data_IF_822965880432
#
_entry.id   IF_822965880432
#
_cell.length_a   1.000
_cell.length_b   1.000
_cell.length_c   1.000
_cell.angle_alpha   90.00
_cell.angle_beta   90.00
_cell.angle_gamma   90.00
#
_symmetry.space_group_name_H-M   'P 1'
#
loop_
_entity.id
_entity.type
_entity.pdbx_description
1 polymer ?
#
# COMPACT_ATOMS: atom_id res chain seq x y z
N UNK A 1 -16.39 -11.79 -8.03
CA UNK A 1 -15.03 -10.99 -7.37
C UNK A 1 -14.03 -12.06 -7.15
N UNK A 2 -12.46 -11.84 -7.70
CA UNK A 2 -11.62 -12.90 -7.76
C UNK A 2 -10.27 -12.19 -7.08
N UNK A 3 -10.19 -12.58 -5.51
CA UNK A 3 -9.00 -12.12 -4.73
C UNK A 3 -7.71 -12.41 -4.93
N UNK A 4 -6.74 -11.44 -5.06
CA UNK A 4 -4.97 -11.95 -5.46
C UNK A 4 -4.33 -10.95 -5.21
N UNK A 5 -3.14 -11.23 -5.56
CA UNK A 5 -1.77 -9.84 -5.46
C UNK A 5 -1.74 -9.05 -6.40
N UNK A 6 -1.67 -8.21 -6.48
CA UNK A 6 -1.83 -7.14 -7.55
C UNK A 6 -0.77 -7.36 -9.13
N UNK A 7 -0.28 -7.60 -8.51
CA UNK A 7 0.87 -8.44 -10.30
C UNK A 7 0.21 -9.91 -10.93
N UNK A 8 -0.28 -10.49 -9.97
CA UNK A 8 -1.51 -11.58 -10.41
C UNK A 8 -2.70 -11.03 -11.08
N UNK A 9 -3.45 -10.03 -10.63
CA UNK A 9 -4.83 -9.46 -11.02
C UNK A 9 -4.23 -8.60 -12.26
N UNK A 10 -3.15 -7.69 -12.33
CA UNK A 10 -2.61 -7.17 -13.83
C UNK A 10 -2.44 -8.13 -14.50
N UNK A 11 -1.84 -9.45 -14.73
CA UNK A 11 -1.65 -10.27 -15.33
C UNK A 11 -2.70 -10.68 -16.07
N UNK A 12 -3.49 -10.92 -15.16
CA UNK A 12 -5.21 -11.40 -15.55
C UNK A 12 -5.93 -10.17 -16.63
N UNK A 13 -6.14 -8.88 -16.25
CA UNK A 13 -6.62 -7.95 -17.15
C UNK A 13 -5.65 -7.87 -18.31
N UNK A 14 -4.01 -7.68 -18.23
CA UNK A 14 -3.38 -7.67 -19.26
C UNK A 14 -3.89 -8.74 -20.46
N UNK A 15 -4.25 -9.95 -20.07
CA UNK A 15 -4.68 -11.14 -20.57
C UNK A 15 -6.31 -11.46 -20.60
N UNK A 16 -7.14 -10.34 -20.65
CA UNK A 16 -8.10 -10.14 -20.83
C UNK A 16 -9.16 -11.30 -19.93
N UNK A 17 -8.68 -12.01 -19.28
CA UNK A 17 -9.50 -12.70 -18.36
C UNK A 17 -9.97 -12.30 -17.54
N UNK A 18 -10.34 -11.16 -17.15
CA UNK A 18 -10.93 -10.36 -16.17
C UNK A 18 -11.07 -9.25 -16.70
N UNK A 19 -11.72 -7.85 -16.67
CA UNK A 19 -12.07 -6.95 -17.23
C UNK A 19 -10.98 -5.47 -16.64
N UNK A 20 -11.35 -6.04 -15.14
CA UNK A 20 -10.71 -4.54 -14.11
C UNK A 20 -10.26 -5.57 -12.86
N UNK A 21 -9.47 -4.76 -12.60
CA UNK A 21 -9.02 -5.12 -11.23
C UNK A 21 -8.42 -4.08 -10.68
N UNK A 22 -8.70 -4.32 -8.63
CA UNK A 22 -8.45 -3.13 -8.00
C UNK A 22 -7.25 -3.29 -7.69
N UNK A 23 -5.92 -2.05 -7.97
CA UNK A 23 -4.44 -2.78 -7.42
C UNK A 23 -4.14 -1.92 -6.68
N UNK A 24 -2.47 -1.76 -5.99
CA UNK A 24 -1.78 -1.19 -5.97
C UNK A 24 -0.49 -1.06 -7.34
N UNK A 25 -0.55 0.81 -7.70
CA UNK A 25 -0.03 1.11 -8.72
C UNK A 25 1.29 0.34 -8.69
N UNK A 26 1.69 -0.33 -9.66
CA UNK A 26 3.17 -0.87 -10.22
C UNK A 26 4.14 -0.18 -10.27
N UNK A 27 5.30 0.05 -9.90
CA UNK A 27 6.40 0.98 -9.66
C UNK A 27 6.99 0.62 -11.73
N UNK A 28 6.45 0.49 -12.08
CA UNK A 28 6.82 0.61 -13.98
C UNK A 28 5.60 0.70 -14.52
N UNK A 29 5.56 1.27 -15.87
CA UNK A 29 4.68 1.91 -16.54
C UNK A 29 3.71 0.69 -17.43
N UNK A 30 2.76 0.95 -17.96
CA UNK A 30 1.78 -0.35 -18.37
C UNK A 30 2.03 -0.29 -19.70
N UNK A 31 2.10 -1.27 -20.31
CA UNK A 31 2.45 -1.46 -21.62
C UNK A 31 0.80 -0.69 -22.25
N UNK A 32 0.79 -0.62 -23.71
CA UNK A 32 0.29 0.34 -24.59
C UNK A 32 -1.71 0.53 -24.12
N UNK A 33 -1.82 -0.78 -23.96
CA UNK A 33 -3.34 -0.88 -24.18
C UNK A 33 -4.31 -1.30 -22.45
N UNK A 34 -3.20 -0.59 -21.73
CA UNK A 34 -3.78 -0.83 -20.13
C UNK A 34 -3.71 0.82 -19.96
N UNK A 35 -5.06 0.82 -19.17
CA UNK A 35 -5.73 2.52 -18.23
C UNK A 35 -5.81 1.89 -17.11
N UNK A 36 -5.27 3.36 -16.07
CA UNK A 36 -5.61 3.00 -15.08
C UNK A 36 -6.02 4.53 -14.32
N UNK A 37 -6.69 4.21 -13.63
CA UNK A 37 -7.77 5.51 -12.77
C UNK A 37 -7.33 4.95 -11.71
N UNK A 38 -6.54 6.31 -10.69
CA UNK A 38 -6.28 6.38 -9.30
C UNK A 38 -7.59 6.60 -8.63
N UNK A 39 -7.66 5.94 -7.30
CA UNK A 39 -8.83 5.81 -6.74
C UNK A 39 -8.51 6.49 -5.13
N UNK A 40 -7.18 6.66 -4.89
CA UNK A 40 -6.90 6.43 -3.52
C UNK A 40 -5.44 6.97 -3.58
N UNK A 41 -4.72 7.47 -2.58
CA UNK A 41 -3.19 7.90 -2.24
C UNK A 41 -2.95 7.35 -0.82
N UNK A 42 -2.66 7.01 -0.27
CA UNK A 42 -2.01 6.31 0.79
C UNK A 42 -0.89 6.87 1.29
N UNK A 43 -0.46 7.34 2.57
CA UNK A 43 0.95 7.83 2.71
C UNK A 43 1.22 6.86 3.54
N UNK A 44 2.31 6.89 3.43
CA UNK A 44 3.37 5.39 4.62
C UNK A 44 3.76 5.60 5.94
N UNK A 45 3.95 5.67 7.05
CA UNK A 45 3.67 5.62 8.35
C UNK A 45 4.08 4.92 9.19
N UNK A 46 5.01 5.15 10.28
CA UNK A 46 5.83 4.21 11.05
C UNK A 46 4.95 4.50 12.20
N UNK A 47 4.62 3.11 12.21
CA UNK A 47 3.67 2.56 13.23
C UNK A 47 4.38 1.71 14.21
N UNK A 48 4.01 2.21 15.70
CA UNK A 48 4.95 2.17 17.20
C UNK A 48 4.06 1.38 18.01
N UNK A 49 4.43 0.77 18.64
CA UNK A 49 3.44 0.07 20.14
C UNK A 49 3.54 1.86 21.12
N UNK A 50 2.18 1.85 21.26
CA UNK A 50 1.78 3.36 22.03
C UNK A 50 2.53 3.85 23.12
N UNK A 51 2.93 2.72 23.60
CA UNK A 51 3.65 3.03 24.74
C UNK A 51 5.14 3.44 24.75
N UNK A 52 5.65 3.18 23.78
CA UNK A 52 6.85 3.88 22.82
C UNK A 52 6.73 4.92 22.84
N UNK A 53 7.87 6.17 23.05
CA UNK A 53 7.75 7.55 23.30
C UNK A 53 8.68 7.83 22.24
N UNK A 54 8.97 9.20 21.78
CA UNK A 54 9.14 10.03 20.88
C UNK A 54 8.38 10.11 19.63
N UNK A 55 9.04 11.03 18.59
CA UNK A 55 8.32 11.54 17.56
C UNK A 55 9.24 11.65 16.22
N UNK A 56 10.69 11.56 16.63
CA UNK A 56 11.56 11.59 15.89
C UNK A 56 11.29 9.81 15.03
N UNK A 57 11.33 9.38 13.65
CA UNK A 57 10.97 8.41 13.58
C UNK A 57 11.86 7.37 13.01
N UNK A 58 13.14 8.38 12.60
CA UNK A 58 14.28 7.69 12.29
C UNK A 58 15.11 7.30 13.45
N UNK A 59 15.19 7.95 14.67
CA UNK A 59 15.88 7.11 16.04
C UNK A 59 14.74 6.05 16.14
N UNK A 60 13.54 6.30 16.17
CA UNK A 60 12.41 5.36 16.45
C UNK A 60 12.43 3.81 15.49
N UNK A 61 13.01 3.65 14.29
CA UNK A 61 13.30 2.76 13.69
C UNK A 61 14.90 2.15 13.50
N UNK A 62 15.50 3.12 14.32
CA UNK A 62 17.08 2.76 15.00
C UNK A 62 16.77 1.85 15.85
N UNK A 63 16.41 2.13 16.79
CA UNK A 63 16.11 1.77 18.41
C UNK A 63 15.48 0.20 18.38
N UNK A 64 14.15 0.01 17.81
CA UNK A 64 13.65 -0.92 18.02
C UNK A 64 13.67 -2.33 16.58
N UNK A 65 13.04 -3.23 17.10
CA UNK A 65 13.00 -3.85 16.24
C UNK A 65 12.29 -4.16 14.72
N UNK A 66 12.26 -4.49 13.86
CA UNK A 66 11.66 -3.71 12.77
C UNK A 66 11.06 -5.09 11.95
N UNK A 67 9.58 -4.92 11.68
CA UNK A 67 8.53 -5.84 11.31
C UNK A 67 8.86 -5.40 9.61
N UNK A 68 8.90 -6.28 8.49
CA UNK A 68 9.32 -5.87 7.85
C UNK A 68 7.71 -6.27 6.81
N UNK A 69 7.51 -5.34 5.80
CA UNK A 69 6.55 -5.69 5.40
C UNK A 69 7.02 -6.39 3.97
N UNK A 70 6.60 -7.21 3.16
CA UNK A 70 6.81 -8.45 2.33
C UNK A 70 7.73 -7.48 0.80
N UNK A 71 8.90 -7.61 0.43
CA UNK A 71 10.08 -7.28 -0.05
C UNK A 71 9.01 -7.81 -1.95
N UNK A 72 8.57 -8.73 -1.93
CA UNK A 72 7.43 -9.00 -2.90
C UNK A 72 6.61 -8.45 -3.39
N UNK A 73 5.91 -7.65 -2.64
CA UNK A 73 4.69 -6.48 -2.76
C UNK A 73 5.09 -5.06 -3.50
N UNK A 74 4.27 -4.93 -3.97
CA UNK A 74 4.67 -3.50 -4.60
C UNK A 74 4.73 -2.57 -3.31
N UNK A 75 4.05 -2.72 -2.42
CA UNK A 75 4.01 -1.47 -1.43
C UNK A 75 5.47 -1.52 -0.73
N UNK A 76 5.29 -3.33 -0.06
CA UNK A 76 7.13 -3.59 0.63
C UNK A 76 8.38 -3.01 -0.30
N UNK A 77 8.30 -3.37 -1.84
CA UNK A 77 9.62 -2.31 -2.47
C UNK A 77 8.97 -0.87 -2.12
N UNK A 78 8.36 -0.29 -1.76
CA UNK A 78 8.71 1.03 -1.79
C UNK A 78 8.89 1.35 -0.53
N UNK A 79 8.97 0.37 0.64
CA UNK A 79 9.56 0.50 1.67
C UNK A 79 11.32 0.56 1.60
N UNK A 80 11.51 -0.74 0.76
CA UNK A 80 12.92 -1.14 1.27
C UNK A 80 13.51 0.34 -0.02
N UNK A 81 12.70 0.43 -1.20
CA UNK A 81 13.48 1.69 -1.57
C UNK A 81 13.63 3.06 -1.10
N UNK A 82 12.85 3.42 0.19
CA UNK A 82 13.09 4.54 1.15
C UNK A 82 13.93 3.93 2.40
N UNK A 83 13.95 2.59 2.78
CA UNK A 83 15.12 3.06 3.89
C UNK A 83 16.51 2.44 2.51
N UNK A 84 16.41 2.18 1.24
CA UNK A 84 18.18 2.28 0.97
C UNK A 84 18.27 3.84 0.86
N UNK A 85 17.29 4.32 0.33
CA UNK A 85 17.60 5.94 -0.16
C UNK A 85 17.68 6.88 1.19
N UNK A 86 17.51 6.37 2.39
CA UNK A 86 17.43 6.74 3.60
C UNK A 86 18.69 6.58 4.30
N UNK A 87 19.57 5.57 3.42
CA UNK A 87 20.82 4.88 4.35
C UNK A 87 20.11 3.99 5.60
N UNK A 88 19.07 3.56 5.94
CA UNK A 88 19.00 2.84 6.64
C UNK A 88 19.19 1.70 7.14
N UNK A 89 19.85 1.00 7.67
CA UNK A 89 19.77 -0.54 8.25
C UNK A 89 19.53 -0.94 9.53
N UNK A 90 18.11 -2.00 9.29
CA UNK A 90 17.04 -1.78 10.35
C UNK A 90 17.46 -3.26 10.89
N UNK A 91 17.06 -3.99 12.23
CA UNK A 91 17.04 -4.76 12.71
C UNK A 91 16.11 -5.25 12.63
N UNK A 92 16.04 -6.48 11.24
CA UNK A 92 14.84 -7.37 11.01
C UNK A 92 14.60 -7.84 11.80
N UNK A 93 12.97 -8.13 12.46
CA UNK A 93 12.93 -9.60 12.83
C UNK A 93 11.82 -10.40 12.08
N UNK A 94 11.26 -10.25 11.33
CA UNK A 94 10.26 -10.62 10.48
C UNK A 94 10.04 -9.85 9.24
N UNK A 95 9.29 -10.77 8.05
CA UNK A 95 8.83 -10.17 6.68
C UNK A 95 7.27 -10.91 6.88
N UNK A 96 6.47 -9.80 6.62
CA UNK A 96 5.04 -10.43 6.25
C UNK A 96 4.52 -9.70 4.98
N UNK A 97 3.06 -10.29 4.67
CA UNK A 97 2.61 -9.39 3.58
C UNK A 97 1.24 -9.06 4.11
N UNK A 98 0.69 -9.43 5.22
CA UNK A 98 -0.76 -9.46 5.97
C UNK A 98 -0.57 -8.18 6.20
N UNK A 99 -0.89 -7.09 5.97
CA UNK A 99 -1.21 -5.83 6.80
C UNK A 99 -1.83 -5.91 8.35
N UNK A 100 -2.33 -6.68 8.64
CA UNK A 100 -3.37 -6.63 9.81
C UNK A 100 -2.31 -7.20 10.25
N UNK A 101 -1.72 -8.50 10.19
CA UNK A 101 -0.56 -9.47 10.64
C UNK A 101 0.64 -8.30 11.11
N UNK A 102 0.79 -7.59 10.56
CA UNK A 102 1.88 -6.67 10.91
C UNK A 102 1.40 -5.32 11.59
N UNK A 103 0.46 -5.51 11.45
CA UNK A 103 -0.36 -4.19 12.88
C UNK A 103 -0.40 -5.09 14.30
N UNK A 104 -1.15 -5.93 13.96
CA UNK A 104 -1.18 -6.79 15.49
C UNK A 104 0.24 -7.25 15.90
N UNK A 105 1.09 -7.26 15.28
CA UNK A 105 2.91 -7.47 15.57
C UNK A 105 3.26 -6.56 16.47
N UNK A 106 3.04 -5.24 15.81
CA UNK A 106 3.56 -4.13 16.67
C UNK A 106 2.50 -3.62 17.39
N UNK A 107 1.01 -4.29 17.85
CA UNK A 107 0.07 -3.68 18.48
C UNK A 107 0.21 -4.53 19.87
N UNK A 108 1.04 -5.86 19.51
CA UNK A 108 1.55 -6.78 20.46
C UNK A 108 3.53 -6.55 21.11
N UNK A 109 3.78 -5.37 21.15
CA UNK A 109 5.02 -4.93 21.29
C UNK A 109 6.30 -5.64 20.61
N UNK A 110 5.66 -6.82 19.48
CA UNK A 110 7.28 -7.09 18.86
C UNK A 110 8.19 -6.06 18.35
N UNK A 111 7.79 -4.93 17.96
CA UNK A 111 8.46 -4.38 17.01
C UNK A 111 7.63 -2.88 16.77
N UNK A 112 8.39 -2.40 15.45
CA UNK A 112 7.86 -1.23 15.01
C UNK A 112 7.91 -1.52 13.09
N UNK A 113 7.09 -0.46 12.33
CA UNK A 113 6.59 -1.06 10.81
C UNK A 113 6.40 0.25 10.18
N UNK A 114 6.82 0.62 8.85
CA UNK A 114 6.67 1.15 7.70
C UNK A 114 5.66 0.86 6.90
N UNK A 115 4.08 1.30 7.21
CA UNK A 115 3.25 0.47 6.36
C UNK A 115 2.30 1.63 5.70
N UNK A 116 1.21 1.47 5.04
CA UNK A 116 0.55 2.39 4.51
C UNK A 116 -0.85 2.80 5.02
N UNK A 117 -1.14 4.05 5.89
CA UNK A 117 -2.57 4.43 5.91
C UNK A 117 -3.50 3.94 4.98
N UNK A 118 -4.54 2.86 4.71
CA UNK A 118 -5.56 2.32 4.36
C UNK A 118 -6.63 3.14 5.17
N UNK A 119 -7.21 2.87 4.09
CA UNK A 119 -8.67 3.21 4.80
C UNK A 119 -9.16 2.43 5.67
N UNK A 120 -8.91 1.25 5.90
CA UNK A 120 -9.49 0.67 7.23
C UNK A 120 -8.54 1.30 8.75
N UNK A 121 -7.43 1.87 8.07
CA UNK A 121 -6.50 1.89 9.30
C UNK A 121 -6.31 3.70 9.36
N UNK A 122 -7.97 4.41 8.87
CA UNK A 122 -7.99 5.94 8.75
C UNK A 122 -8.03 6.25 10.56
N UNK A 123 -8.26 4.86 11.25
CA UNK A 123 -7.49 5.04 13.10
C UNK A 123 -6.92 4.05 12.87
N UNK A 124 -6.04 4.04 13.77
CA UNK A 124 -5.12 3.03 14.25
C UNK A 124 -5.92 2.23 15.64
N UNK A 125 -5.67 0.93 15.69
CA UNK A 125 -5.84 0.09 17.21
C UNK A 125 -5.61 1.01 18.24
N UNK A 126 -6.03 0.74 19.44
CA UNK A 126 -5.74 1.61 20.78
C UNK A 126 -4.48 1.59 21.30
N UNK A 127 -3.79 0.39 21.00
CA UNK A 127 -2.24 0.03 21.49
C UNK A 127 -1.63 0.51 20.43
N UNK A 128 -1.71 0.83 18.96
CA UNK A 128 -0.86 1.59 18.21
C UNK A 128 -1.15 2.84 17.84
N UNK A 129 0.69 3.75 17.72
CA UNK A 129 0.32 5.01 17.28
C UNK A 129 1.31 5.28 15.93
N UNK A 130 0.86 6.03 15.16
CA UNK A 130 1.36 6.22 14.01
C UNK A 130 2.06 7.23 14.32
N UNK A 131 3.38 7.40 13.60
CA UNK A 131 4.61 8.59 13.51
C UNK A 131 4.45 8.76 11.87
N UNK A 132 4.35 10.42 11.52
CA UNK A 132 4.91 11.22 10.95
C UNK A 132 5.94 10.30 10.30
N UNK A 133 6.06 11.01 8.86
CA UNK A 133 8.05 10.56 7.89
C UNK A 133 8.68 12.43 7.87
N UNK A 134 7.46 12.71 8.38
CA UNK A 134 7.54 14.59 7.59
C UNK A 134 7.65 14.46 6.24
N UNK A 135 8.72 15.11 5.66
CA UNK A 135 9.04 15.85 3.79
C UNK A 135 9.62 14.61 3.63
N UNK A 136 10.14 13.12 4.43
CA UNK A 136 10.05 11.95 3.17
C UNK A 136 8.88 11.37 3.48
N UNK A 137 8.01 11.25 3.86
CA UNK A 137 6.35 10.76 3.58
C UNK A 137 6.46 10.39 2.35
N UNK A 138 6.14 9.33 2.11
CA UNK A 138 5.78 8.42 0.53
C UNK A 138 4.38 7.91 0.20
N UNK A 139 3.85 7.80 -0.93
CA UNK A 139 2.41 7.52 -1.12
C UNK A 139 2.52 6.47 -2.00
N UNK A 140 1.47 5.51 -1.73
CA UNK A 140 1.23 4.17 -2.87
C UNK A 140 -0.24 4.74 -3.58
N UNK A 141 0.05 4.17 -4.92
CA UNK A 141 -1.43 4.68 -5.38
C UNK A 141 -2.37 3.49 -5.39
N UNK A 142 -3.27 3.67 -5.12
CA UNK A 142 -4.01 2.83 -4.79
C UNK A 142 -5.72 2.75 -6.17
N UNK A 143 -5.72 1.79 -7.12
CA UNK A 143 -6.94 2.35 -8.11
C UNK A 143 -6.92 0.98 -8.68
N UNK A 144 -7.72 1.42 -10.18
CA UNK A 144 -8.38 0.62 -11.27
C UNK A 144 -7.22 0.65 -12.15
N UNK A 145 -7.14 -0.99 -12.99
CA UNK A 145 -6.53 -0.87 -13.57
C UNK A 145 -7.28 -2.24 -14.68
N UNK A 146 -7.68 -1.35 -16.16
CA UNK A 146 -8.64 -2.00 -17.06
C UNK A 146 -7.63 -1.89 -18.33
N UNK A 147 -8.17 -2.82 -19.69
CA UNK A 147 -8.09 -2.53 -20.64
C UNK A 147 -8.38 -1.05 -21.58
N UNK A 148 -7.84 -1.04 -22.60
CA UNK A 148 -8.55 0.30 -23.72
C UNK A 148 -10.16 0.14 -23.49
N UNK A 149 -10.96 1.26 -23.51
CA UNK A 149 -12.45 1.27 -23.74
C UNK A 149 -12.83 0.42 -24.62
N UNK A 150 -12.31 0.63 -25.33
CA UNK A 150 -12.58 -0.30 -26.87
C UNK A 150 -12.71 -1.87 -26.72
N UNK A 151 -11.89 -2.46 -25.71
CA UNK A 151 -11.77 -4.03 -25.52
C UNK A 151 -12.82 -4.11 -24.28
N UNK A 152 -13.92 -3.50 -23.90
CA UNK A 152 -14.61 -3.56 -22.66
C UNK A 152 -16.38 -3.62 -22.86
N UNK A 153 -17.12 -4.40 -22.16
CA UNK A 153 -18.43 -4.24 -22.64
C UNK A 153 -18.98 -2.69 -21.99
N UNK A 154 -20.86 -2.52 -22.16
CA UNK A 154 -21.00 -1.60 -21.89
C UNK A 154 -21.37 -1.36 -20.52
N UNK A 155 -21.98 -2.73 -19.84
CA UNK A 155 -21.69 -3.08 -18.27
C UNK A 155 -20.56 -2.33 -17.79
N UNK A 156 -18.73 -2.69 -18.29
CA UNK A 156 -18.17 -2.31 -17.87
C UNK A 156 -17.71 -1.05 -17.56
N UNK A 157 -17.71 -0.39 -18.96
CA UNK A 157 -17.56 0.76 -19.19
C UNK A 157 -18.62 1.68 -17.91
N UNK A 158 -20.22 1.37 -18.05
CA UNK A 158 -20.93 2.19 -16.69
C UNK A 158 -20.15 1.82 -15.19
N UNK A 159 -19.71 0.53 -14.89
CA UNK A 159 -19.26 0.47 -13.72
C UNK A 159 -17.99 1.17 -13.30
N UNK A 160 -17.20 1.50 -14.36
CA UNK A 160 -15.92 2.22 -14.02
C UNK A 160 -15.96 3.74 -14.02
N UNK A 161 -16.76 3.97 -15.14
CA UNK A 161 -17.63 5.65 -14.49
C UNK A 161 -18.34 6.27 -12.81
N UNK A 162 -19.43 4.63 -12.66
CA UNK A 162 -19.80 5.38 -11.57
C UNK A 162 -18.43 4.91 -10.31
N UNK A 163 -17.62 4.02 -9.76
CA UNK A 163 -16.68 4.11 -9.30
C UNK A 163 -15.40 5.56 -9.40
N UNK A 164 -15.33 6.01 -10.62
CA UNK A 164 -14.55 7.35 -10.83
C UNK A 164 -15.87 7.88 -10.22
N UNK A 165 -16.68 8.54 -10.40
CA UNK A 165 -18.08 9.28 -9.62
C UNK A 165 -17.66 9.17 -8.62
N UNK A 166 -17.76 8.09 -7.89
CA UNK A 166 -17.66 8.20 -6.25
C UNK A 166 -16.27 8.53 -5.61
N UNK A 167 -15.30 8.05 -6.39
CA UNK A 167 -14.06 8.56 -6.36
C UNK A 167 -13.44 10.28 -5.87
N UNK A 168 -13.82 10.33 -6.91
CA UNK A 168 -14.09 12.18 -6.94
C UNK A 168 -14.61 12.88 -5.91
N UNK A 169 -16.14 12.25 -5.21
CA UNK A 169 -16.68 12.83 -4.19
C UNK A 169 -16.29 12.77 -2.94
N UNK A 170 -14.98 12.01 -2.75
CA UNK A 170 -14.10 11.48 -1.37
C UNK A 170 -13.14 12.10 -1.55
N UNK A 171 -12.34 12.85 -2.44
CA UNK A 171 -11.09 13.69 -2.64
C UNK A 171 -11.40 15.34 -2.23
#
# INVERSE_FOLDING_TARGET
MIPGVSMEMLNLVDAGEIDIAAIIRPPFSFQSDLRWTTLAQEPFRLIVPRGVKGKDWAALLSEHPFIRYDRASFGGRQVDRFLRRMHFTVREMCELDELEAIVRLVENGVGVAIVPQTATYRRWPAKVRAVDLGHHTFHRDVGLVHRAPQHLSEPVKLLLQLIEAQALKKS
#
